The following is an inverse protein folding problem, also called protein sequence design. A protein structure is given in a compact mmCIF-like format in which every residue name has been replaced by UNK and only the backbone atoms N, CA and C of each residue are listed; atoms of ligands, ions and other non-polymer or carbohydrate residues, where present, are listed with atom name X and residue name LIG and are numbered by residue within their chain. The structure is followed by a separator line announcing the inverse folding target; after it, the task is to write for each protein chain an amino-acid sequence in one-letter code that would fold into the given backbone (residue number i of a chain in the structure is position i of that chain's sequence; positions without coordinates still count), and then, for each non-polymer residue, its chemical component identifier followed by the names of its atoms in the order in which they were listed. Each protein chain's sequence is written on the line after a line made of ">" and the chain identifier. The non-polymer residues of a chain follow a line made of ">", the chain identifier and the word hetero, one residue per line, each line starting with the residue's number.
data_IF_248557117962
#
_entry.id   IF_248557117962
#
_cell.length_a   1.000
_cell.length_b   1.000
_cell.length_c   1.000
_cell.angle_alpha   90.00
_cell.angle_beta   90.00
_cell.angle_gamma   90.00
#
_symmetry.space_group_name_H-M   'P 1'
#
loop_
_entity.id
_entity.type
_entity.pdbx_description
1 polymer ?
#
# COMPACT_ATOMS: atom_id res chain seq x y z
N UNK A 1 22.73 -2.78 14.82
CA UNK A 1 22.02 -3.47 13.35
C UNK A 1 21.99 -1.82 12.73
N UNK A 2 22.18 -0.97 11.83
CA UNK A 2 21.63 0.06 11.14
C UNK A 2 20.71 0.04 10.84
N UNK A 3 19.32 1.37 11.69
CA UNK A 3 17.73 1.07 11.49
C UNK A 3 18.01 1.80 10.30
N UNK A 4 18.40 2.69 9.96
CA UNK A 4 18.45 3.76 8.13
C UNK A 4 18.52 2.45 7.27
N UNK A 5 19.52 1.95 7.30
CA UNK A 5 19.82 0.88 6.28
C UNK A 5 18.90 -0.10 5.56
N UNK A 6 18.03 -0.84 7.11
CA UNK A 6 16.95 -1.14 6.72
C UNK A 6 15.84 -0.54 6.39
N UNK A 7 15.65 0.29 6.90
CA UNK A 7 14.95 1.21 6.55
C UNK A 7 14.61 1.68 4.36
N UNK A 8 16.04 1.72 4.61
CA UNK A 8 16.28 1.70 3.12
C UNK A 8 15.44 0.52 2.19
N UNK A 9 16.05 -0.17 2.75
CA UNK A 9 16.14 -1.56 1.90
C UNK A 9 14.19 -1.68 1.84
N UNK A 10 13.82 -1.74 2.64
CA UNK A 10 12.50 -1.92 3.24
C UNK A 10 11.55 -0.87 2.53
N UNK A 11 12.21 0.12 1.93
CA UNK A 11 11.28 1.60 1.18
C UNK A 11 11.49 1.06 -0.38
N UNK A 12 12.43 0.59 -0.39
CA UNK A 12 12.75 0.14 -1.97
C UNK A 12 12.23 -0.93 -2.31
N UNK A 13 11.49 -2.01 -1.22
CA UNK A 13 10.93 -3.46 -1.95
C UNK A 13 8.96 -2.68 -1.87
N UNK A 14 8.91 -1.76 -0.84
CA UNK A 14 7.50 -1.23 -0.84
C UNK A 14 7.27 -0.57 -1.66
N UNK A 15 8.57 0.16 -2.48
CA UNK A 15 8.01 1.32 -3.61
C UNK A 15 7.94 0.35 -4.56
N UNK A 16 8.67 -0.57 -5.03
CA UNK A 16 8.46 -1.76 -6.34
C UNK A 16 7.14 -2.23 -6.41
N UNK A 17 7.11 -2.83 -4.75
CA UNK A 17 5.57 -3.51 -4.67
C UNK A 17 4.30 -2.62 -5.28
N UNK A 18 4.37 -1.12 -4.23
CA UNK A 18 3.53 -0.62 -4.37
C UNK A 18 2.68 0.15 -6.13
N UNK A 19 4.23 0.23 -6.28
CA UNK A 19 4.05 0.58 -8.16
C UNK A 19 3.90 -0.32 -9.20
N UNK A 20 3.98 -1.24 -8.98
CA UNK A 20 4.12 -2.50 -9.68
C UNK A 20 2.49 -2.90 -9.83
N UNK A 21 1.88 -2.84 -8.37
CA UNK A 21 0.55 -3.16 -7.96
C UNK A 21 -0.15 -1.81 -8.62
N UNK A 22 0.29 -0.74 -8.77
CA UNK A 22 -0.98 0.19 -8.43
C UNK A 22 -1.00 0.01 -10.39
N UNK A 23 0.36 0.07 -11.12
CA UNK A 23 0.21 0.30 -12.46
C UNK A 23 -0.70 -1.47 -13.12
N UNK A 24 -0.29 -2.59 -12.54
CA UNK A 24 -1.24 -3.61 -12.86
C UNK A 24 -2.40 -3.31 -12.75
N UNK A 25 -3.38 -2.90 -11.58
CA UNK A 25 -4.46 -2.13 -11.97
C UNK A 25 -4.87 -1.06 -12.39
N UNK A 26 -4.36 -0.36 -12.40
CA UNK A 26 -4.48 1.06 -13.55
C UNK A 26 -4.95 -0.09 -14.90
N UNK A 27 -3.85 -0.83 -15.52
CA UNK A 27 -3.89 -0.91 -16.92
C UNK A 27 -5.09 -2.45 -16.97
N UNK A 28 -4.64 -2.82 -16.17
CA UNK A 28 -5.29 -4.35 -16.64
C UNK A 28 -6.27 -5.03 -15.52
N UNK A 29 -7.02 -4.06 -14.89
CA UNK A 29 -8.01 -4.24 -13.83
C UNK A 29 -9.11 -5.39 -14.25
N UNK A 30 -9.57 -5.20 -15.74
CA UNK A 30 -10.43 -6.24 -16.39
C UNK A 30 -10.08 -7.53 -16.01
N UNK A 31 -8.68 -7.41 -16.34
CA UNK A 31 -8.38 -9.47 -16.60
C UNK A 31 -8.30 -9.92 -15.16
N UNK A 32 -7.33 -8.83 -14.54
CA UNK A 32 -7.22 -9.73 -13.16
C UNK A 32 -8.55 -9.80 -12.58
N UNK A 33 -10.11 -8.66 -12.32
CA UNK A 33 -11.06 -9.14 -12.06
C UNK A 33 -11.65 -10.30 -12.19
N UNK A 34 -11.68 -11.05 -13.85
CA UNK A 34 -13.07 -11.67 -14.22
C UNK A 34 -11.84 -12.82 -13.57
N UNK A 35 -10.29 -13.01 -13.50
CA UNK A 35 -9.62 -13.67 -12.97
C UNK A 35 -10.21 -14.59 -11.40
N UNK A 36 -10.39 -13.48 -10.91
CA UNK A 36 -10.82 -13.52 -9.42
C UNK A 36 -12.40 -13.86 -9.52
N UNK A 37 -13.43 -14.05 -10.35
CA UNK A 37 -14.36 -13.60 -10.36
C UNK A 37 -15.71 -12.67 -9.81
N UNK A 38 -14.53 -11.23 -10.17
CA UNK A 38 -15.09 -10.04 -9.35
C UNK A 38 -15.71 -8.96 -10.53
N UNK A 39 -17.33 -8.87 -9.98
CA UNK A 39 -17.66 -8.12 -10.84
C UNK A 39 -17.00 -6.60 -11.68
N UNK A 40 -17.09 -6.66 -12.93
CA UNK A 40 -16.15 -5.37 -12.96
C UNK A 40 -17.23 -4.06 -12.88
N UNK A 41 -16.73 -3.12 -12.57
CA UNK A 41 -17.69 -1.71 -11.65
C UNK A 41 -17.77 -1.15 -12.59
N UNK A 42 -19.40 -0.65 -12.81
CA UNK A 42 -20.20 0.50 -13.76
C UNK A 42 -19.11 1.39 -13.84
N UNK A 43 -18.80 2.25 -12.80
CA UNK A 43 -17.79 3.17 -13.29
C UNK A 43 -16.14 2.82 -13.35
N UNK A 44 -15.62 2.06 -13.79
CA UNK A 44 -14.11 1.88 -13.64
C UNK A 44 -13.67 3.26 -13.00
N UNK A 45 -13.38 4.62 -13.48
CA UNK A 45 -12.39 5.44 -12.83
C UNK A 45 -12.20 5.68 -11.36
N UNK A 46 -13.41 4.87 -10.61
CA UNK A 46 -13.22 5.14 -9.15
C UNK A 46 -11.84 4.47 -8.82
N UNK A 47 -11.93 2.63 -9.26
CA UNK A 47 -10.75 1.66 -9.82
C UNK A 47 -9.63 2.74 -10.03
N UNK A 48 -9.55 2.63 -11.35
CA UNK A 48 -8.59 3.60 -11.75
C UNK A 48 -7.47 4.78 -11.41
N UNK A 49 -8.45 5.29 -10.94
CA UNK A 49 -7.65 6.79 -9.96
C UNK A 49 -7.20 6.01 -8.61
N UNK A 50 -8.01 4.88 -7.48
CA UNK A 50 -7.43 4.78 -6.99
C UNK A 50 -6.06 3.72 -6.98
N UNK A 51 -5.94 2.91 -8.09
CA UNK A 51 -4.99 2.24 -8.41
C UNK A 51 -3.56 2.85 -8.77
N UNK A 52 -4.14 4.13 -9.40
CA UNK A 52 -3.18 5.62 -10.28
C UNK A 52 -2.36 5.84 -8.67
N UNK A 53 -3.17 6.31 -7.50
CA UNK A 53 -2.90 6.56 -6.51
C UNK A 53 -2.35 5.66 -5.54
N UNK A 54 -2.05 4.31 -5.53
CA UNK A 54 -1.46 3.47 -5.14
C UNK A 54 0.06 3.24 -5.70
N UNK A 55 0.07 3.44 -6.96
CA UNK A 55 1.29 3.39 -7.70
C UNK A 55 1.98 4.90 -7.92
N UNK A 56 1.25 5.61 -7.17
CA UNK A 56 1.76 7.10 -6.85
C UNK A 56 2.26 6.77 -5.55
N UNK A 57 1.93 6.19 -4.50
CA UNK A 57 2.50 5.87 -3.65
C UNK A 57 3.82 5.24 -3.39
N UNK A 58 3.50 4.11 -4.01
CA UNK A 58 5.31 3.27 -4.73
C UNK A 58 6.27 4.39 -5.30
N UNK A 59 6.27 5.62 -5.90
CA UNK A 59 6.96 6.80 -6.24
C UNK A 59 7.14 7.55 -5.11
N UNK A 60 6.04 7.75 -4.19
CA UNK A 60 6.75 8.31 -2.33
C UNK A 60 7.85 7.47 -1.79
N UNK A 61 7.25 6.30 -1.63
CA UNK A 61 8.15 5.49 -1.52
C UNK A 61 9.68 4.98 -1.78
N UNK A 62 9.49 5.50 -3.19
CA UNK A 62 10.98 5.68 -3.86
C UNK A 62 11.78 6.96 -3.43
N UNK A 63 11.04 8.19 -2.96
CA UNK A 63 11.06 9.47 -2.51
C UNK A 63 12.07 8.99 -1.01
N UNK A 64 11.51 8.52 -0.38
CA UNK A 64 11.72 7.97 1.71
C UNK A 64 12.54 7.51 1.32
N UNK A 65 13.01 5.98 0.50
CA UNK A 65 13.97 5.40 0.40
C UNK A 65 15.11 6.33 -0.25
N UNK A 66 15.49 7.35 -1.59
CA UNK A 66 16.13 7.94 -1.70
C UNK A 66 16.78 8.77 -0.68
N UNK A 67 16.09 9.53 0.10
CA UNK A 67 16.68 10.72 1.25
C UNK A 67 15.50 10.09 2.62
N UNK A 68 15.82 9.56 3.49
CA UNK A 68 14.88 8.96 4.24
C UNK A 68 14.91 10.19 5.34
N UNK A 69 15.62 11.17 5.53
CA UNK A 69 15.52 12.01 7.21
C UNK A 69 14.65 13.11 6.70
N UNK A 70 14.86 13.66 5.08
CA UNK A 70 14.03 14.64 4.38
C UNK A 70 12.14 14.22 4.75
N UNK A 71 12.09 12.81 4.05
CA UNK A 71 10.82 12.54 3.51
C UNK A 71 10.08 11.88 4.84
N UNK A 72 10.67 12.59 5.65
CA UNK A 72 9.69 12.07 6.98
C UNK A 72 8.02 11.95 6.90
N UNK A 73 7.31 12.84 6.73
CA UNK A 73 5.83 13.68 6.62
C UNK A 73 5.29 12.43 5.35
N UNK A 74 6.25 12.32 4.17
CA UNK A 74 5.59 10.86 3.25
C UNK A 74 5.11 9.75 4.27
N UNK A 75 6.36 9.44 4.98
CA UNK A 75 6.10 7.92 5.51
C UNK A 75 5.33 8.15 6.52
N UNK A 76 4.63 8.73 6.97
CA UNK A 76 3.94 9.40 7.94
C UNK A 76 2.05 8.93 6.97
N UNK A 77 2.24 9.80 5.88
CA UNK A 77 1.15 9.39 4.92
C UNK A 77 1.38 8.01 4.67
N UNK A 78 2.27 7.22 4.50
CA UNK A 78 2.36 6.04 4.20
C UNK A 78 1.49 5.14 5.04
N UNK A 79 1.97 5.43 6.15
CA UNK A 79 1.70 5.04 7.63
C UNK A 79 -0.10 5.02 7.66
N UNK A 80 -0.82 6.05 7.90
CA UNK A 80 -2.12 6.38 7.62
C UNK A 80 -3.04 5.95 6.68
N UNK A 81 -2.64 5.97 5.35
CA UNK A 81 -3.28 5.63 4.48
C UNK A 81 -3.25 3.98 4.37
N UNK A 82 -1.91 3.15 4.71
CA UNK A 82 -2.11 1.30 4.80
C UNK A 82 -2.69 1.17 6.00
N UNK A 83 -3.30 1.93 7.53
CA UNK A 83 -4.14 1.71 8.28
C UNK A 83 -5.69 1.92 7.59
N UNK A 84 -5.72 3.04 6.60
CA UNK A 84 -6.95 3.40 6.52
C UNK A 84 -7.32 2.41 5.20
N UNK A 85 -6.63 1.79 4.60
CA UNK A 85 -7.07 0.61 3.76
C UNK A 85 -7.31 -0.91 4.26
N UNK A 86 -6.43 -0.96 5.73
CA UNK A 86 -6.47 -2.35 6.32
C UNK A 86 -7.86 -2.21 7.19
N UNK A 87 -7.86 -1.04 7.89
CA UNK A 87 -9.15 -0.88 8.48
C UNK A 87 -10.43 -1.12 7.31
N UNK A 88 -10.83 -0.31 6.48
CA UNK A 88 -11.55 -0.27 5.29
C UNK A 88 -11.70 -1.34 5.04
N UNK A 89 -10.82 -2.37 4.55
CA UNK A 89 -11.53 -3.93 3.92
C UNK A 89 -11.58 -4.77 5.07
N UNK A 90 -11.10 -4.57 6.10
CA UNK A 90 -11.70 -5.38 7.22
C UNK A 90 -13.21 -4.98 7.67
N UNK A 91 -13.35 -3.85 7.40
CA UNK A 91 -14.64 -3.75 7.96
C UNK A 91 -15.64 -4.40 6.55
N UNK A 92 -15.59 -4.11 5.56
CA UNK A 92 -16.43 -4.85 4.54
C UNK A 92 -16.22 -5.99 4.15
N UNK A 93 -15.59 -6.84 4.75
CA UNK A 93 -14.55 -8.21 4.78
C UNK A 93 -16.00 -8.53 5.91
N UNK A 94 -15.14 -8.34 7.12
CA UNK A 94 -16.26 -8.81 8.67
C UNK A 94 -17.44 -8.61 9.18
N UNK A 95 -18.01 -6.97 8.61
CA UNK A 95 -18.93 -6.71 9.01
C UNK A 95 -20.05 -6.75 7.54
N UNK A 96 -19.74 -6.40 6.63
CA UNK A 96 -20.49 -6.29 5.67
C UNK A 96 -20.68 -7.58 4.65
N UNK A 97 -19.49 -8.51 4.76
CA UNK A 97 -19.38 -9.25 3.92
C UNK A 97 -19.37 -8.71 1.90
N UNK A 98 -19.30 -7.70 2.09
CA UNK A 98 -19.07 -7.41 0.61
C UNK A 98 -17.76 -7.10 -0.19
N UNK A 99 -16.89 -7.30 0.58
CA UNK A 99 -15.25 -7.20 0.48
C UNK A 99 -14.86 -8.95 -0.37
N UNK A 100 -14.14 -8.96 -1.91
CA UNK A 100 -13.94 -9.68 -2.47
C UNK A 100 -12.40 -10.62 -1.07
N UNK A 101 -12.26 -11.62 -1.12
CA UNK A 101 -11.31 -12.12 -0.49
C UNK A 101 -9.92 -12.14 -0.97
N UNK A 102 -9.73 -11.36 -2.28
CA UNK A 102 -8.67 -10.77 -2.56
C UNK A 102 -7.96 -9.64 -2.23
N UNK A 103 -9.08 -8.99 -1.67
CA UNK A 103 -8.43 -7.28 -1.27
C UNK A 103 -8.27 -7.39 0.16
N UNK A 104 -9.22 -8.35 0.96
CA UNK A 104 -8.37 -9.33 2.14
C UNK A 104 -7.12 -9.55 2.22
N UNK A 105 -6.58 -10.55 1.38
CA UNK A 105 -5.67 -10.84 1.58
C UNK A 105 -4.27 -9.39 0.93
N UNK A 106 -4.72 -8.92 0.25
CA UNK A 106 -4.03 -7.78 0.21
C UNK A 106 -3.80 -6.44 1.49
N UNK A 107 -5.01 -6.60 2.42
CA UNK A 107 -4.83 -6.12 4.09
C UNK A 107 -4.47 -6.73 4.79
N UNK A 108 -4.03 -7.85 4.64
CA UNK A 108 -2.85 -9.11 5.40
C UNK A 108 -1.66 -8.66 5.20
N UNK A 109 -1.59 -8.29 3.86
CA UNK A 109 0.03 -7.68 3.14
C UNK A 109 0.58 -7.02 4.02
N UNK A 110 -0.69 -5.81 3.71
CA UNK A 110 -0.17 -4.18 4.29
C UNK A 110 -0.38 -3.81 6.13
N UNK A 111 -1.33 -5.01 6.55
CA UNK A 111 -0.81 -4.99 7.81
C UNK A 111 0.67 -5.58 8.21
N UNK A 112 1.22 -6.43 7.67
CA UNK A 112 2.54 -7.06 7.69
C UNK A 112 3.47 -5.96 7.37
N UNK A 113 3.05 -5.35 6.64
CA UNK A 113 4.20 -4.10 5.66
C UNK A 113 3.73 -2.94 6.93
N UNK A 114 2.85 -2.56 7.99
CA UNK A 114 2.59 -1.83 8.05
C UNK A 114 3.41 -1.67 10.04
N UNK A 115 3.69 -2.96 10.64
CA UNK A 115 4.42 -3.04 11.60
C UNK A 115 6.16 -2.70 11.42
N UNK A 116 6.71 -3.17 10.16
CA UNK A 116 8.08 -2.52 10.59
C UNK A 116 8.09 -0.91 9.86
N UNK A 117 7.28 -0.61 9.02
CA UNK A 117 6.33 0.78 8.87
C UNK A 117 6.73 1.82 10.43
N UNK A 118 5.58 1.28 11.16
CA UNK A 118 6.20 1.99 12.39
C UNK A 118 7.02 1.86 13.21
N UNK A 119 7.59 0.61 13.14
CA UNK A 119 8.83 0.26 14.20
C UNK A 119 10.06 1.14 13.40
N UNK A 120 10.26 1.04 12.96
CA UNK A 120 11.73 1.67 11.91
C UNK A 120 11.32 3.20 11.58
N UNK A 121 9.82 3.72 12.00
CA UNK A 121 9.76 5.07 12.24
C UNK A 121 10.27 5.60 13.30
N UNK A 122 9.77 4.74 14.17
CA UNK A 122 10.56 4.85 15.42
C UNK A 122 11.88 4.72 16.01
N UNK A 123 12.51 4.31 15.57
CA UNK A 123 13.66 3.86 15.54
C UNK A 123 14.78 5.03 14.80
N UNK A 124 14.19 5.18 14.25
CA UNK A 124 15.12 6.49 12.97
C UNK A 124 14.79 7.93 13.83
N UNK A 125 13.61 8.14 14.08
CA UNK A 125 13.32 9.42 14.32
C UNK A 125 12.79 9.94 15.71
N UNK A 126 12.85 8.73 16.74
CA UNK A 126 12.88 9.08 17.83
C UNK A 126 14.01 9.55 18.92
N UNK A 127 15.65 9.80 18.39
CA UNK A 127 16.50 10.32 18.61
C UNK A 127 16.08 11.67 19.02
#
# INVERSE_FOLDING_TARGET
>A
MDAKKWAKNFFLASAIYDFVLGLLFLFFYVQIFSYFGIEIPKFPEYLQVSAAFVATLGIGYFMIYRNIERNRDLWKLGIMYKFVYIFLVSYYYFITQTANDIFFWFALIDALFLIPFIGLYKKVYAR
#
